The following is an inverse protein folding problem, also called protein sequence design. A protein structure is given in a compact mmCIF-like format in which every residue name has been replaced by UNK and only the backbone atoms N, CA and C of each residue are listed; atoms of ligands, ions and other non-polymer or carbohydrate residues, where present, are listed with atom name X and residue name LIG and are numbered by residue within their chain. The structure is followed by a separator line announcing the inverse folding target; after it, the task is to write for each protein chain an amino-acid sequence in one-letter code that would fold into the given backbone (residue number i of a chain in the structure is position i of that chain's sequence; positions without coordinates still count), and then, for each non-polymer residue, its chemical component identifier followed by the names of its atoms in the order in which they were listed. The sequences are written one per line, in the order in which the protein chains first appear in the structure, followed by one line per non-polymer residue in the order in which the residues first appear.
data_IF_833974168259
#
_entry.id   IF_833974168259
#
_cell.length_a   1.000
_cell.length_b   1.000
_cell.length_c   1.000
_cell.angle_alpha   90.00
_cell.angle_beta   90.00
_cell.angle_gamma   90.00
#
_symmetry.space_group_name_H-M   'P 1'
#
loop_
_entity.id
_entity.type
_entity.pdbx_description
1 polymer ?
#
# COMPACT_ATOMS: atom_id res chain seq x y z
N UNK A 1 0.76 -13.00 1.09
CA UNK A 1 0.61 -12.71 -0.85
C UNK A 1 1.99 -12.03 -1.42
N UNK A 2 2.40 -12.43 -2.49
CA UNK A 2 3.84 -11.97 -2.79
C UNK A 2 3.57 -10.39 -3.11
N UNK A 3 4.55 -9.54 -2.68
CA UNK A 3 4.57 -8.10 -3.01
C UNK A 3 5.87 -7.59 -4.40
N UNK A 4 5.29 -7.08 -5.14
CA UNK A 4 5.87 -6.74 -6.20
C UNK A 4 6.14 -5.13 -5.97
N UNK A 5 7.15 -4.11 -5.75
CA UNK A 5 8.01 -4.44 -4.93
C UNK A 5 8.36 -3.81 -4.25
N UNK A 6 9.26 -5.10 -2.96
CA UNK A 6 9.60 -4.38 -1.75
C UNK A 6 10.96 -2.97 -2.43
N UNK A 7 11.13 -3.23 -3.40
CA UNK A 7 12.12 -2.21 -3.46
C UNK A 7 11.68 -0.52 -3.50
N UNK A 8 10.57 -0.46 -4.57
CA UNK A 8 9.78 0.71 -3.95
C UNK A 8 9.63 1.54 -2.88
N UNK A 9 8.78 0.30 -1.85
CA UNK A 9 9.05 1.04 -0.78
C UNK A 9 10.10 1.38 0.11
N UNK A 10 10.79 0.48 0.17
CA UNK A 10 12.64 0.65 0.87
C UNK A 10 12.88 1.98 0.28
N UNK A 11 12.95 2.52 -0.99
CA UNK A 11 13.63 3.05 -1.74
C UNK A 11 12.93 4.69 -1.40
N UNK A 12 11.71 4.77 -1.37
CA UNK A 12 10.60 5.85 -0.39
C UNK A 12 11.25 5.88 0.79
N UNK A 13 11.72 5.37 2.06
CA UNK A 13 11.79 5.40 3.63
C UNK A 13 13.44 5.58 3.43
N UNK A 14 14.11 5.20 2.40
CA UNK A 14 15.27 5.82 2.56
C UNK A 14 15.70 7.39 2.04
N UNK A 15 15.03 7.90 1.11
CA UNK A 15 15.12 9.50 1.66
C UNK A 15 15.19 9.91 2.87
N UNK A 16 15.61 10.82 3.47
CA UNK A 16 15.81 11.31 4.73
C UNK A 16 14.89 11.90 4.98
N UNK A 17 13.91 12.53 4.67
CA UNK A 17 12.88 13.53 4.91
C UNK A 17 11.50 12.33 5.23
N UNK A 18 11.66 10.88 4.87
CA UNK A 18 10.32 10.15 4.60
C UNK A 18 11.01 8.84 5.56
N UNK A 19 12.24 9.41 6.38
CA UNK A 19 12.79 7.67 7.03
C UNK A 19 11.82 7.36 8.21
N UNK A 20 10.93 8.31 8.93
CA UNK A 20 9.60 7.87 9.21
C UNK A 20 8.75 6.79 8.91
N UNK A 21 8.59 6.76 7.66
CA UNK A 21 7.95 5.56 7.36
C UNK A 21 8.50 4.31 7.19
N UNK A 22 9.96 3.94 7.49
CA UNK A 22 10.60 3.07 7.42
C UNK A 22 9.74 1.74 8.55
N UNK A 23 9.28 1.99 9.44
CA UNK A 23 9.11 0.87 10.60
C UNK A 23 7.53 0.38 9.92
N UNK A 24 6.73 1.89 9.51
CA UNK A 24 4.91 1.38 9.34
C UNK A 24 4.68 0.53 7.89
N UNK A 25 5.94 0.59 7.11
CA UNK A 25 5.93 0.13 5.77
C UNK A 25 6.30 -1.30 6.17
N UNK A 26 7.58 -1.56 6.85
CA UNK A 26 8.09 -3.00 7.28
C UNK A 26 7.06 -3.56 8.00
N UNK A 27 5.91 -3.28 8.81
CA UNK A 27 5.28 -3.80 9.25
C UNK A 27 3.77 -4.23 8.04
N UNK A 28 3.75 -3.68 7.60
CA UNK A 28 2.88 -3.58 6.14
C UNK A 28 3.47 -4.73 5.48
N UNK A 29 4.30 -4.72 5.05
CA UNK A 29 4.98 -5.57 3.88
C UNK A 29 5.22 -7.10 5.05
N UNK A 30 5.25 -6.83 5.78
CA UNK A 30 4.99 -8.34 7.17
C UNK A 30 3.96 -8.84 6.72
N UNK A 31 2.83 -8.05 7.14
CA UNK A 31 1.57 -8.18 7.28
C UNK A 31 0.64 -8.79 5.83
N UNK A 32 1.44 -8.04 4.63
CA UNK A 32 0.51 -8.35 3.39
C UNK A 32 1.35 -9.42 3.22
N UNK A 33 2.48 -9.51 2.84
CA UNK A 33 3.33 -10.73 2.84
C UNK A 33 2.53 -12.16 3.19
N UNK A 34 2.37 -12.22 4.65
CA UNK A 34 1.40 -13.53 5.15
C UNK A 34 0.17 -13.66 5.28
N UNK A 35 -0.63 -12.62 4.68
CA UNK A 35 -1.96 -12.67 4.44
C UNK A 35 -2.36 -13.66 2.65
N UNK A 36 -3.81 -14.24 3.39
CA UNK A 36 -4.07 -14.37 2.14
C UNK A 36 -5.53 -13.83 1.55
N UNK A 37 -5.65 -12.47 1.69
CA UNK A 37 -6.90 -11.98 1.19
C UNK A 37 -7.39 -12.43 -0.24
N UNK A 38 -8.29 -12.49 -0.15
CA UNK A 38 -9.13 -13.27 -1.38
C UNK A 38 -10.58 -12.17 -2.27
N UNK A 39 -11.03 -10.89 -1.25
CA UNK A 39 -11.51 -9.61 -1.09
C UNK A 39 -11.29 -8.51 -0.97
N UNK A 40 -11.56 -7.56 -1.36
CA UNK A 40 -11.28 -6.15 -1.00
C UNK A 40 -11.83 -5.88 0.80
N UNK A 41 -13.00 -6.38 0.73
CA UNK A 41 -13.74 -6.74 1.92
C UNK A 41 -12.75 -7.27 3.22
N UNK A 42 -11.93 -8.29 2.66
CA UNK A 42 -11.01 -8.87 3.72
C UNK A 42 -10.01 -8.04 4.34
N UNK A 43 -9.50 -7.09 3.28
CA UNK A 43 -8.29 -6.17 3.63
C UNK A 43 -9.20 -5.08 4.05
N UNK A 44 -10.11 -4.98 3.92
CA UNK A 44 -10.83 -3.45 4.58
C UNK A 44 -10.99 -3.72 6.30
N UNK A 45 -11.74 -5.41 6.29
CA UNK A 45 -11.31 -5.44 8.06
C UNK A 45 -10.27 -5.43 8.71
N UNK A 46 -9.44 -5.72 7.89
CA UNK A 46 -7.38 -5.50 8.36
C UNK A 46 -7.16 -4.62 8.66
N UNK A 47 -7.62 -3.65 7.54
CA UNK A 47 -6.70 -2.19 7.08
C UNK A 47 -8.03 -1.38 7.21
N UNK A 48 -8.79 -0.91 8.19
CA UNK A 48 -9.69 -0.27 8.61
C UNK A 48 -10.04 1.52 8.24
N UNK A 49 -9.02 1.76 7.70
CA UNK A 49 -8.84 3.02 7.72
C UNK A 49 -8.43 3.34 6.48
N UNK A 50 -8.27 2.01 5.70
CA UNK A 50 -7.58 2.13 4.32
C UNK A 50 -9.41 2.25 3.12
N UNK A 51 -8.81 2.42 1.72
CA UNK A 51 -10.09 2.62 0.72
C UNK A 51 -9.99 2.09 -0.06
N UNK A 52 -10.89 1.34 -0.64
CA UNK A 52 -10.89 0.43 -1.81
C UNK A 52 -11.22 1.31 -2.95
N UNK A 53 -10.36 1.72 -4.32
CA UNK A 53 -10.81 2.09 -5.21
C UNK A 53 -11.01 1.13 -6.40
N UNK A 54 -11.48 2.28 -6.97
CA UNK A 54 -11.96 1.35 -8.76
C UNK A 54 -10.48 0.42 -9.24
N UNK A 55 -11.01 -0.75 -9.97
CA UNK A 55 -9.33 -1.70 -10.68
C UNK A 55 -9.02 -2.69 -9.88
N UNK A 56 -9.62 -2.92 -8.78
CA UNK A 56 -8.62 -3.76 -8.10
C UNK A 56 -7.33 -3.11 -7.22
N UNK A 57 -7.43 -1.87 -7.02
CA UNK A 57 -7.03 -1.25 -5.95
C UNK A 57 -7.52 -0.93 -4.54
N UNK A 58 -6.27 -1.08 -3.92
CA UNK A 58 -6.57 -0.48 -2.50
C UNK A 58 -5.65 0.55 -1.77
N UNK A 59 -5.76 1.29 -0.75
CA UNK A 59 -5.16 2.53 -0.27
C UNK A 59 -5.14 2.25 0.56
N UNK A 60 -3.94 1.87 1.21
CA UNK A 60 -3.53 2.15 2.17
C UNK A 60 -3.27 3.67 3.23
N UNK A 61 -3.03 3.93 4.51
CA UNK A 61 -2.98 5.33 5.13
C UNK A 61 -1.51 4.12 6.25
N UNK A 62 -0.38 4.85 5.89
CA UNK A 62 0.68 4.85 6.48
C UNK A 62 1.16 5.46 7.53
N UNK A 63 1.78 5.16 8.98
CA UNK A 63 2.28 6.21 10.15
C UNK A 63 1.18 7.35 10.22
N UNK A 64 -0.12 6.44 10.51
CA UNK A 64 -1.36 6.92 10.94
C UNK A 64 -1.70 7.61 9.24
N UNK A 65 -1.73 8.87 9.30
CA UNK A 65 -2.15 9.62 8.16
C UNK A 65 -1.12 9.97 6.87
N UNK A 66 -0.14 10.10 7.28
CA UNK A 66 0.54 10.96 6.81
C UNK A 66 0.93 10.23 5.57
N UNK A 67 1.16 8.98 4.96
CA UNK A 67 1.84 8.48 3.74
C UNK A 67 0.51 7.97 3.38
N UNK A 68 0.66 7.90 1.66
CA UNK A 68 -0.17 6.64 1.05
C UNK A 68 0.28 5.71 0.74
N UNK A 69 -0.01 4.91 0.51
CA UNK A 69 0.40 3.58 -0.66
C UNK A 69 -0.78 2.64 -1.14
N UNK A 70 -0.97 2.62 -2.48
CA UNK A 70 -1.79 2.33 -3.37
C UNK A 70 -1.03 1.05 -4.17
N UNK A 71 -1.84 -0.29 -4.20
CA UNK A 71 -1.62 -1.03 -4.20
C UNK A 71 -3.04 -1.87 -5.26
N UNK A 72 -2.43 -2.49 -6.54
CA UNK A 72 -3.07 -3.24 -7.53
C UNK A 72 -3.28 -4.81 -6.93
N UNK A 73 -4.38 -5.42 -6.47
CA UNK A 73 -4.02 -6.72 -6.70
C UNK A 73 -5.05 -7.45 -6.91
N UNK A 74 -4.23 -8.71 -7.29
CA UNK A 74 -4.20 -10.16 -8.33
C UNK A 74 -4.94 -10.66 -7.38
N UNK A 75 -6.34 -10.88 -7.15
CA UNK A 75 -6.90 -12.16 -6.01
C UNK A 75 -6.68 -13.44 -6.13
N UNK A 76 -6.70 -13.59 -6.97
CA UNK A 76 -6.81 -15.18 -7.74
C UNK A 76 -5.32 -15.78 -7.88
N UNK A 77 -4.00 -14.91 -8.25
CA UNK A 77 -2.31 -15.25 -7.76
C UNK A 77 -2.16 -14.94 -6.82
N UNK A 78 -2.90 -14.03 -6.06
CA UNK A 78 -2.25 -13.71 -4.35
C UNK A 78 -1.26 -12.51 -4.89
N UNK A 79 -1.66 -11.68 -5.95
CA UNK A 79 0.09 -10.99 -5.96
C UNK A 79 -0.62 -9.76 -5.76
N UNK A 80 0.35 -8.93 -5.18
CA UNK A 80 0.16 -7.45 -4.76
C UNK A 80 0.95 -6.48 -5.49
N UNK A 81 0.43 -5.70 -6.25
CA UNK A 81 1.40 -5.31 -7.23
C UNK A 81 1.21 -3.22 -6.60
N UNK A 82 2.86 -3.15 -6.08
CA UNK A 82 2.77 -1.73 -5.23
C UNK A 82 2.70 -0.55 -6.75
N UNK A 83 1.97 0.24 -6.68
CA UNK A 83 1.43 1.17 -7.96
C UNK A 83 2.14 2.35 -7.37
N UNK A 84 2.20 3.24 -5.83
CA UNK A 84 2.58 4.39 -5.55
C UNK A 84 3.11 4.08 -3.96
N UNK A 85 3.54 5.36 -3.85
CA UNK A 85 3.81 5.55 -1.86
C UNK A 85 4.31 6.92 -2.24
N UNK A 86 3.88 8.01 -1.07
CA UNK A 86 4.30 9.26 -0.97
C UNK A 86 3.47 9.92 -0.13
N UNK A 87 3.26 10.97 0.14
CA UNK A 87 2.84 11.91 1.19
C UNK A 87 1.62 11.94 0.91
N UNK A 88 0.36 12.65 1.47
CA UNK A 88 -0.93 12.66 1.38
C UNK A 88 -1.12 13.70 0.17
N UNK A 89 -0.74 14.80 0.43
CA UNK A 89 -0.47 15.96 -0.87
C UNK A 89 0.19 15.26 -2.03
N UNK A 90 0.99 14.80 -2.33
CA UNK A 90 1.52 13.83 -3.36
C UNK A 90 0.50 13.26 -4.03
N UNK A 91 -0.25 12.08 -3.18
CA UNK A 91 -1.09 11.45 -3.54
C UNK A 91 -2.59 11.98 -4.09
N UNK A 92 -2.58 13.50 -3.48
CA UNK A 92 -3.87 14.68 -4.27
C UNK A 92 -3.18 14.73 -5.60
N UNK A 93 -2.58 14.63 -5.94
CA UNK A 93 -1.81 14.80 -7.04
C UNK A 93 -2.17 13.77 -8.54
N UNK A 94 -2.23 12.95 -7.70
CA UNK A 94 -2.11 11.74 -8.91
C UNK A 94 -3.69 11.13 -9.16
N UNK A 95 -4.32 10.32 -10.14
CA UNK A 95 -5.35 9.68 -10.25
C UNK A 95 -5.02 8.26 -9.77
N UNK A 96 -5.62 7.86 -8.81
CA UNK A 96 -4.95 6.37 -7.78
C UNK A 96 -5.83 5.26 -8.67
N UNK A 97 -7.16 5.65 -9.32
CA UNK A 97 -7.48 4.94 -9.98
C UNK A 97 -7.33 4.33 -11.38
N UNK A 98 -6.14 4.96 -11.78
CA UNK A 98 -5.35 4.90 -12.98
C UNK A 98 -3.92 4.26 -12.69
N UNK A 99 -3.51 4.51 -11.50
CA UNK A 99 -1.72 4.23 -11.68
C UNK A 99 -1.79 2.66 -11.14
#
# INVERSE_FOLDING_TARGET
MRIISRKTIKDFWEIPQYHDAEEPLKAWFAEAGNAEWKTPAQIKRHYGSGSIIHGNRFVFNIAGNKYRLVVKIHYNTGVIFIRFIGTHAQYDRIDGEKI
#
